data_IF_980914924158
#
_entry.id   IF_980914924158
#
_cell.length_a   1.000
_cell.length_b   1.000
_cell.length_c   1.000
_cell.angle_alpha   90.00
_cell.angle_beta   90.00
_cell.angle_gamma   90.00
#
_symmetry.space_group_name_H-M   'P 1'
#
loop_
_entity.id
_entity.type
_entity.pdbx_description
1 polymer ?
#
# COMPACT_ATOMS: atom_id res chain seq x y z
N UNK A 1 -1.14 7.47 15.66
CA UNK A 1 -2.38 7.70 15.31
C UNK A 1 -3.44 8.66 16.09
N UNK A 2 -3.94 9.26 15.15
CA UNK A 2 -4.57 10.19 15.93
C UNK A 2 -6.10 10.41 16.35
N UNK A 3 -6.41 9.19 17.03
CA UNK A 3 -7.77 8.64 17.46
C UNK A 3 -7.32 7.53 18.23
N UNK A 4 -6.42 7.02 19.04
CA UNK A 4 -5.63 6.11 20.16
C UNK A 4 -6.23 6.99 21.32
N UNK A 5 -7.08 5.67 22.07
CA UNK A 5 -7.36 6.50 23.89
C UNK A 5 -6.30 5.82 24.13
N UNK A 6 -6.23 6.35 25.63
CA UNK A 6 -5.52 5.68 26.70
C UNK A 6 -5.85 4.52 27.43
N UNK A 7 -7.23 4.30 27.20
CA UNK A 7 -8.04 2.84 27.19
C UNK A 7 -7.56 1.61 26.29
N UNK A 8 -7.59 2.52 25.12
CA UNK A 8 -7.46 1.25 23.96
C UNK A 8 -5.66 0.81 23.78
N UNK A 9 -5.13 1.99 24.11
CA UNK A 9 -3.63 1.90 23.95
C UNK A 9 -3.03 0.64 25.54
N UNK A 10 -3.46 1.08 26.58
CA UNK A 10 -3.69 -0.33 27.85
C UNK A 10 -3.91 -1.96 26.88
N UNK A 11 -4.80 -1.90 26.70
CA UNK A 11 -5.44 -2.83 26.10
C UNK A 11 -4.79 -3.27 25.23
N UNK A 12 -3.44 -2.64 23.89
CA UNK A 12 -2.46 -3.26 22.77
C UNK A 12 -1.53 -3.31 24.14
N UNK A 13 -1.14 -2.88 25.24
CA UNK A 13 -0.04 -3.27 25.88
C UNK A 13 -0.03 -4.47 26.34
N UNK A 14 -1.24 -4.88 26.87
CA UNK A 14 -1.00 -6.03 27.29
C UNK A 14 -1.56 -7.48 26.28
N UNK A 15 -1.77 -6.99 25.39
CA UNK A 15 -2.21 -8.00 24.04
C UNK A 15 -0.46 -8.72 23.60
N UNK A 16 -0.55 -9.66 22.52
CA UNK A 16 0.80 -10.49 22.01
C UNK A 16 0.43 -9.70 20.64
N UNK A 17 0.88 -8.29 20.54
CA UNK A 17 0.94 -7.67 19.23
C UNK A 17 2.57 -7.46 19.02
N UNK A 18 3.18 -7.05 17.94
CA UNK A 18 4.21 -7.18 17.23
C UNK A 18 4.56 -5.34 17.04
N UNK A 19 5.39 -4.82 17.68
CA UNK A 19 5.38 -3.64 17.58
C UNK A 19 6.46 -3.18 16.10
N UNK A 20 6.57 -2.13 15.49
CA UNK A 20 7.22 -1.85 14.09
C UNK A 20 7.91 -0.07 14.21
N UNK A 21 8.92 -0.01 13.97
CA UNK A 21 9.15 1.20 13.45
C UNK A 21 8.83 1.69 12.69
N UNK A 22 8.03 2.89 12.39
CA UNK A 22 7.56 3.52 11.50
C UNK A 22 7.99 3.62 10.12
N UNK A 23 7.81 3.16 8.99
CA UNK A 23 8.46 3.47 7.88
C UNK A 23 7.65 4.38 6.99
N UNK A 24 7.53 5.32 6.52
CA UNK A 24 5.98 5.65 5.53
C UNK A 24 5.83 5.31 4.25
N UNK A 25 5.03 4.79 4.14
CA UNK A 25 4.56 4.13 2.44
C UNK A 25 5.02 5.09 1.42
N UNK A 26 5.74 4.27 0.57
CA UNK A 26 6.00 4.43 -1.00
C UNK A 26 5.14 5.34 -1.40
N UNK A 27 5.26 6.30 -2.44
CA UNK A 27 3.98 6.36 -3.10
C UNK A 27 4.10 6.43 -4.59
N UNK A 28 3.21 6.36 -5.67
CA UNK A 28 3.33 6.70 -6.82
C UNK A 28 2.15 7.42 -7.51
N UNK A 29 2.57 8.56 -8.36
CA UNK A 29 1.56 9.78 -9.11
C UNK A 29 1.31 8.79 -10.65
N UNK A 30 0.06 8.76 -10.54
CA UNK A 30 -0.42 8.68 -11.96
C UNK A 30 -2.00 9.16 -12.03
N UNK A 31 -2.07 9.32 -13.55
CA UNK A 31 -3.71 9.61 -14.07
C UNK A 31 -4.61 8.45 -13.54
N UNK A 32 -5.67 9.09 -12.96
CA UNK A 32 -6.52 8.18 -12.86
C UNK A 32 -8.00 8.22 -13.34
N UNK A 33 -8.93 7.50 -13.65
CA UNK A 33 -10.17 8.06 -13.41
C UNK A 33 -10.77 8.60 -12.09
N UNK A 34 -11.28 9.34 -12.08
CA UNK A 34 -12.03 10.24 -11.11
C UNK A 34 -13.24 9.42 -11.22
N UNK A 35 -13.56 9.36 -9.83
CA UNK A 35 -15.05 8.86 -9.29
C UNK A 35 -16.19 9.29 -10.20
N UNK A 36 -16.16 10.23 -10.55
CA UNK A 36 -17.75 10.63 -11.68
C UNK A 36 -16.98 10.51 -13.39
N UNK A 37 -15.78 9.51 -13.48
CA UNK A 37 -15.35 9.33 -14.78
C UNK A 37 -14.68 10.49 -15.50
N UNK A 38 -14.70 11.07 -14.87
CA UNK A 38 -13.05 12.61 -15.47
C UNK A 38 -12.20 11.48 -15.89
N UNK A 39 -11.48 12.14 -16.93
CA UNK A 39 -10.30 10.92 -16.70
C UNK A 39 -8.94 12.19 -16.68
N UNK A 40 -7.76 12.01 -16.45
CA UNK A 40 -6.92 12.19 -16.53
C UNK A 40 -6.31 12.87 -15.40
N UNK A 41 -6.86 12.67 -13.82
CA UNK A 41 -7.04 13.40 -12.27
C UNK A 41 -5.38 12.83 -11.69
N UNK A 42 -4.73 13.50 -11.86
CA UNK A 42 -3.12 13.27 -11.26
C UNK A 42 -3.62 12.43 -10.05
N UNK A 43 -3.49 11.35 -9.41
CA UNK A 43 -3.49 11.28 -7.92
C UNK A 43 -2.20 10.79 -7.18
N UNK A 44 -2.20 10.43 -5.94
CA UNK A 44 -1.34 10.14 -5.54
C UNK A 44 -1.75 8.53 -4.94
N UNK A 45 -1.09 7.51 -4.75
CA UNK A 45 -1.27 6.42 -4.71
C UNK A 45 -0.09 6.10 -3.49
N UNK A 46 -0.40 4.80 -2.34
CA UNK A 46 0.73 3.99 -1.56
C UNK A 46 0.92 3.30 -2.42
N UNK A 47 1.96 2.71 -2.15
CA UNK A 47 2.59 1.30 -2.89
C UNK A 47 3.33 0.48 -2.29
N UNK A 48 2.96 -0.71 -2.32
CA UNK A 48 3.71 -2.00 -1.85
C UNK A 48 3.96 -3.15 -2.86
N UNK A 49 4.92 -3.77 -2.55
CA UNK A 49 5.02 -4.77 -3.28
C UNK A 49 5.18 -6.40 -2.77
N UNK A 50 3.59 -6.81 -3.41
CA UNK A 50 3.87 -8.08 -3.08
C UNK A 50 4.21 -9.32 -3.48
N UNK A 51 5.52 -10.20 -3.18
CA UNK A 51 5.76 -11.11 -3.95
C UNK A 51 5.11 -12.64 -3.62
N UNK A 52 4.98 -13.18 -4.36
CA UNK A 52 4.33 -14.65 -4.48
C UNK A 52 5.34 -15.59 -4.17
N UNK A 53 5.40 -16.76 -3.17
CA UNK A 53 6.86 -17.11 -3.19
C UNK A 53 5.96 -18.90 -3.08
N UNK A 54 6.78 -19.54 -3.74
CA UNK A 54 6.88 -20.72 -4.03
C UNK A 54 8.05 -21.75 -3.67
N UNK A 55 8.23 -22.46 -3.45
CA UNK A 55 9.21 -23.43 -2.79
C UNK A 55 10.58 -22.66 -2.44
N UNK A 56 10.59 -21.38 -1.75
CA UNK A 56 11.89 -20.58 -1.30
C UNK A 56 11.68 -19.60 -2.69
N UNK A 57 11.22 -19.44 -4.00
CA UNK A 57 11.34 -18.96 -4.93
C UNK A 57 9.98 -18.01 -5.42
N UNK A 58 10.71 -16.59 -5.74
CA UNK A 58 9.62 -15.56 -6.17
C UNK A 58 9.29 -16.12 -7.28
N UNK A 59 8.19 -16.15 -7.46
CA UNK A 59 7.24 -16.53 -8.77
C UNK A 59 7.01 -15.52 -9.76
N UNK A 60 6.45 -14.52 -8.73
CA UNK A 60 5.51 -13.22 -8.88
C UNK A 60 5.77 -12.02 -8.26
N UNK A 61 5.87 -11.06 -8.81
CA UNK A 61 5.99 -9.08 -8.37
C UNK A 61 5.07 -8.58 -8.39
N UNK A 62 3.79 -8.27 -7.80
CA UNK A 62 2.87 -7.54 -8.05
C UNK A 62 2.76 -6.23 -6.97
N UNK A 63 2.64 -5.20 -7.37
CA UNK A 63 2.42 -3.75 -6.98
C UNK A 63 0.89 -3.66 -6.57
N UNK A 64 0.42 -3.79 -5.17
CA UNK A 64 -0.40 -3.11 -4.51
C UNK A 64 -0.78 -1.45 -4.56
N UNK A 65 -1.57 -0.92 -5.28
CA UNK A 65 -1.63 0.82 -5.34
C UNK A 65 -3.44 0.75 -4.05
N UNK A 66 -3.04 2.08 -3.15
CA UNK A 66 -4.21 1.97 -2.25
C UNK A 66 -4.03 3.90 -1.72
N UNK A 67 -5.44 4.00 -1.15
CA UNK A 67 -5.11 5.42 -0.50
C UNK A 67 -6.13 5.17 1.05
N UNK A 68 -5.62 5.90 2.08
CA UNK A 68 -5.65 5.85 3.80
C UNK A 68 -4.99 5.08 4.14
N UNK A 69 -5.44 4.35 5.64
CA UNK A 69 -4.76 4.17 6.48
C UNK A 69 -4.60 2.45 5.62
N UNK A 70 -4.82 2.05 5.73
CA UNK A 70 -5.12 0.05 5.31
C UNK A 70 -5.26 0.18 3.76
N UNK A 71 -3.94 -1.20 3.51
CA UNK A 71 -4.00 -1.47 2.37
C UNK A 71 -5.43 -1.73 1.69
N UNK A 72 -6.01 -1.15 0.79
CA UNK A 72 -7.38 -1.67 0.22
C UNK A 72 -7.34 -1.16 -1.31
N UNK A 73 -8.25 -2.04 -1.96
CA UNK A 73 -8.34 -2.10 -3.21
C UNK A 73 -10.30 -1.43 -3.55
N UNK A 74 -10.68 -0.35 -2.85
CA UNK A 74 -11.71 0.39 -3.37
C UNK A 74 -11.78 1.33 -3.40
N UNK A 75 -10.38 2.40 -3.84
CA UNK A 75 -10.36 3.52 -4.57
C UNK A 75 -10.28 3.38 -6.45
N UNK A 76 -10.38 4.35 -7.07
CA UNK A 76 -10.46 4.48 -8.37
C UNK A 76 -8.64 4.50 -8.28
N UNK A 77 -8.12 3.57 -9.25
CA UNK A 77 -6.32 3.83 -9.02
C UNK A 77 -6.25 2.67 -8.17
N UNK A 78 -7.14 2.20 -7.33
CA UNK A 78 -6.60 1.12 -6.21
C UNK A 78 -6.29 -0.21 -6.59
N UNK A 79 -6.06 -1.17 -6.01
CA UNK A 79 -5.59 -2.54 -7.14
C UNK A 79 -4.47 -3.15 -7.07
N UNK A 80 -4.43 -4.04 -7.77
CA UNK A 80 -2.90 -4.62 -8.33
C UNK A 80 -2.55 -4.02 -9.46
N UNK A 81 -0.82 -3.54 -9.20
CA UNK A 81 -0.03 -2.93 -10.50
C UNK A 81 0.82 -3.72 -10.96
N UNK A 82 1.24 -3.99 -12.32
CA UNK A 82 1.94 -4.71 -12.64
C UNK A 82 3.48 -4.26 -12.09
N UNK A 83 4.34 -4.81 -11.81
CA UNK A 83 5.64 -4.02 -11.68
C UNK A 83 6.66 -4.48 -12.92
N UNK A 84 7.07 -3.72 -13.42
CA UNK A 84 7.98 -4.14 -14.58
C UNK A 84 9.49 -3.76 -14.14
N UNK A 85 10.32 -4.53 -14.49
CA UNK A 85 11.64 -3.93 -14.23
C UNK A 85 12.59 -2.95 -15.27
N UNK A 86 12.58 -1.73 -14.76
CA UNK A 86 13.28 -1.34 -15.59
C UNK A 86 14.42 -1.45 -16.04
N UNK A 87 14.78 -1.28 -17.57
CA UNK A 87 16.30 -1.61 -17.67
C UNK A 87 16.93 -0.85 -17.05
N UNK A 88 17.79 -1.48 -16.41
CA UNK A 88 18.78 -0.21 -14.87
C UNK A 88 19.28 0.57 -15.61
N UNK A 89 19.03 2.16 -15.26
CA UNK A 89 20.42 2.53 -15.59
C UNK A 89 21.31 2.60 -14.78
N UNK A 90 22.49 1.83 -15.11
CA UNK A 90 23.70 1.65 -14.91
C UNK A 90 24.57 3.00 -14.79
#
# INVERSE_FOLDING_TARGET
GDKLTKRVFEEILAGDYVAQVLVPPTTWQGEVAGELGELGKLTELKVDLRCYVYRGVVQLVAARLWQGQTTNFRTPGGGFAVVVEGAGAA
#
